data_IF_232526777776
#
_entry.id   IF_232526777776
#
_cell.length_a   1.000
_cell.length_b   1.000
_cell.length_c   1.000
_cell.angle_alpha   90.00
_cell.angle_beta   90.00
_cell.angle_gamma   90.00
#
_symmetry.space_group_name_H-M   'P 1'
#
loop_
_entity.id
_entity.type
_entity.pdbx_description
1 polymer ?
#
# COMPACT_ATOMS: atom_id res chain seq x y z
N UNK A 1 -25.49 -20.37 32.07
CA UNK A 1 -25.31 -19.90 33.72
C UNK A 1 -26.00 -18.57 33.82
N UNK A 2 -27.00 -18.85 34.08
CA UNK A 2 -28.41 -17.54 34.22
C UNK A 2 -27.35 -16.58 35.28
N UNK A 3 -27.27 -15.10 34.64
CA UNK A 3 -26.52 -13.83 35.40
C UNK A 3 -27.43 -13.41 36.75
N UNK A 4 -26.63 -13.84 37.74
CA UNK A 4 -27.79 -13.26 38.91
C UNK A 4 -27.59 -11.96 39.12
N UNK A 5 -28.63 -11.35 39.06
CA UNK A 5 -29.00 -10.07 39.16
C UNK A 5 -27.91 -8.71 40.20
N UNK A 6 -27.19 -7.97 40.25
CA UNK A 6 -26.71 -7.42 41.27
C UNK A 6 -27.94 -6.82 41.92
N UNK A 7 -27.88 -7.00 43.24
CA UNK A 7 -28.96 -6.51 44.38
C UNK A 7 -28.01 -5.14 44.88
N UNK A 8 -27.49 -3.98 44.00
CA UNK A 8 -27.01 -2.60 44.79
C UNK A 8 -27.05 -2.49 46.01
N UNK A 9 -28.66 -2.57 46.20
CA UNK A 9 -28.74 -1.92 47.53
C UNK A 9 -28.52 -3.03 48.86
N UNK A 10 -28.84 -4.22 48.32
CA UNK A 10 -28.47 -5.47 49.91
C UNK A 10 -26.81 -5.12 49.47
N UNK A 11 -26.01 -4.68 48.83
CA UNK A 11 -24.69 -5.26 48.87
C UNK A 11 -24.16 -3.48 49.15
N UNK A 12 -24.28 -2.90 49.12
CA UNK A 12 -24.14 -1.72 50.19
C UNK A 12 -24.10 -1.36 51.55
N UNK A 13 -25.49 -2.26 51.81
CA UNK A 13 -26.09 -2.27 52.98
C UNK A 13 -25.50 -3.34 53.67
N UNK A 14 -24.89 -4.02 53.32
CA UNK A 14 -23.72 -5.72 53.88
C UNK A 14 -22.68 -5.57 53.31
N UNK A 15 -22.12 -4.53 52.79
CA UNK A 15 -20.67 -5.04 52.28
C UNK A 15 -19.66 -3.89 53.18
N UNK A 16 -18.86 -4.72 53.56
CA UNK A 16 -17.52 -3.62 53.77
C UNK A 16 -16.76 -3.50 52.53
N UNK A 17 -16.44 -2.12 52.67
CA UNK A 17 -15.16 -1.29 51.39
C UNK A 17 -14.31 -0.86 51.84
N UNK A 18 -13.46 -1.59 51.56
CA UNK A 18 -11.73 -0.92 51.72
C UNK A 18 -11.85 0.57 51.62
N UNK A 19 -10.14 1.04 51.69
CA UNK A 19 -10.28 2.55 51.31
C UNK A 19 -10.06 2.57 49.80
N UNK A 20 -10.26 1.53 48.77
CA UNK A 20 -10.15 1.65 47.47
C UNK A 20 -11.94 1.27 47.08
N UNK A 21 -12.64 1.49 47.71
CA UNK A 21 -13.98 1.36 47.17
C UNK A 21 -14.24 -0.65 46.31
N UNK A 22 -13.29 -1.19 47.40
CA UNK A 22 -13.98 -2.77 46.94
C UNK A 22 -14.50 -3.52 47.48
N UNK A 23 -15.96 -3.97 47.90
CA UNK A 23 -16.20 -4.58 48.59
C UNK A 23 -15.72 -5.89 49.13
N UNK A 24 -15.05 -6.01 50.39
CA UNK A 24 -14.31 -7.02 50.77
C UNK A 24 -16.39 -7.92 51.81
N UNK A 25 -16.17 -9.23 51.59
CA UNK A 25 -17.40 -10.30 52.26
C UNK A 25 -16.40 -10.21 53.78
N UNK A 26 -17.32 -10.05 54.79
CA UNK A 26 -16.86 -10.22 56.33
C UNK A 26 -16.11 -11.57 56.50
N UNK A 27 -15.24 -11.87 56.32
CA UNK A 27 -14.25 -13.07 56.81
C UNK A 27 -15.24 -13.93 58.04
N UNK A 28 -15.98 -14.55 57.67
CA UNK A 28 -16.60 -15.90 58.71
C UNK A 28 -15.12 -16.82 58.75
N UNK A 29 -14.72 -16.63 60.08
CA UNK A 29 -13.59 -17.11 60.98
C UNK A 29 -13.41 -19.03 60.28
N UNK A 30 -13.61 -19.15 59.10
CA UNK A 30 -13.22 -20.25 58.03
C UNK A 30 -12.68 -19.83 57.02
N UNK A 31 -11.41 -19.79 57.20
CA UNK A 31 -10.91 -20.21 56.15
C UNK A 31 -10.12 -21.69 55.91
N UNK A 32 -11.40 -22.39 55.43
CA UNK A 32 -11.71 -23.69 55.13
C UNK A 32 -10.76 -23.38 53.38
N UNK A 33 -9.88 -23.51 53.09
CA UNK A 33 -8.81 -23.70 51.91
C UNK A 33 -9.83 -24.68 51.19
N UNK A 34 -11.22 -24.08 49.90
CA UNK A 34 -11.93 -25.17 49.64
C UNK A 34 -11.42 -25.94 48.66
N UNK A 35 -12.59 -27.21 49.86
CA UNK A 35 -11.86 -28.53 49.14
C UNK A 35 -10.85 -29.16 47.52
N UNK A 36 -11.92 -28.49 46.50
CA UNK A 36 -11.38 -28.02 45.72
C UNK A 36 -9.62 -27.64 45.29
N UNK A 37 -9.12 -26.81 45.96
CA UNK A 37 -7.97 -26.37 46.08
C UNK A 37 -7.05 -27.30 46.97
N UNK A 38 -7.15 -27.50 47.83
CA UNK A 38 -6.35 -28.66 47.99
C UNK A 38 -5.99 -30.19 47.18
N UNK A 39 -7.00 -30.23 46.24
CA UNK A 39 -6.78 -30.88 44.85
C UNK A 39 -5.95 -30.22 44.06
N UNK A 40 -5.34 -29.06 43.85
CA UNK A 40 -4.59 -28.58 42.51
C UNK A 40 -3.34 -28.96 43.08
N UNK A 41 -2.79 -29.46 42.80
CA UNK A 41 -1.09 -29.55 42.55
C UNK A 41 -0.29 -28.61 42.18
N UNK A 42 1.23 -28.34 42.74
CA UNK A 42 1.64 -27.61 42.10
C UNK A 42 1.60 -27.80 40.85
N UNK A 43 2.15 -28.81 39.90
CA UNK A 43 1.97 -29.00 38.59
C UNK A 43 0.61 -28.63 38.35
N UNK A 44 -0.39 -28.18 38.16
CA UNK A 44 -1.36 -27.18 38.04
C UNK A 44 -1.80 -26.08 38.01
N UNK A 45 -1.15 -25.79 39.09
CA UNK A 45 -0.69 -23.75 39.25
C UNK A 45 0.22 -23.48 38.18
N UNK A 46 1.50 -24.82 37.82
CA UNK A 46 2.73 -24.28 36.89
C UNK A 46 1.51 -24.68 35.48
N UNK A 47 0.78 -25.45 35.28
CA UNK A 47 0.45 -25.24 33.86
C UNK A 47 -0.86 -24.33 33.53
N UNK A 48 -1.49 -23.88 34.87
CA UNK A 48 -2.11 -22.87 34.13
C UNK A 48 -1.43 -21.69 34.12
N UNK A 49 0.07 -21.15 35.20
CA UNK A 49 0.68 -20.19 34.40
C UNK A 49 1.30 -20.00 33.38
N UNK A 50 1.68 -21.69 32.72
CA UNK A 50 2.35 -21.61 31.31
C UNK A 50 0.73 -21.57 30.38
N UNK A 51 -0.14 -22.11 30.70
CA UNK A 51 -1.64 -21.74 29.92
C UNK A 51 -1.45 -20.02 29.38
N UNK A 52 -1.64 -19.39 30.98
CA UNK A 52 -2.04 -18.12 31.07
C UNK A 52 -0.77 -17.31 30.50
N UNK A 53 0.96 -17.53 30.09
CA UNK A 53 1.97 -16.93 29.72
C UNK A 53 1.58 -17.21 28.29
N UNK A 54 1.26 -18.15 28.14
CA UNK A 54 0.87 -18.40 26.68
C UNK A 54 -0.25 -17.72 26.30
N UNK A 55 -1.48 -17.59 26.72
CA UNK A 55 -2.16 -16.35 25.98
C UNK A 55 -1.71 -15.38 26.03
N UNK A 56 -1.18 -14.41 27.25
CA UNK A 56 -0.35 -13.18 27.33
C UNK A 56 0.42 -13.19 26.12
N UNK A 57 1.15 -13.97 25.34
CA UNK A 57 2.30 -14.19 24.78
C UNK A 57 1.86 -14.43 23.14
N UNK A 58 0.55 -14.68 23.09
CA UNK A 58 -0.51 -14.55 21.69
C UNK A 58 -1.14 -13.36 21.59
N UNK A 59 -1.47 -12.85 22.84
CA UNK A 59 -1.99 -11.08 22.68
C UNK A 59 -0.75 -10.47 22.34
N UNK A 60 0.43 -10.04 23.06
CA UNK A 60 1.85 -9.26 22.80
C UNK A 60 2.17 -9.97 21.48
N UNK A 61 2.01 -10.61 20.98
CA UNK A 61 2.58 -10.96 19.60
C UNK A 61 1.65 -10.13 18.47
N UNK A 62 0.31 -10.14 18.84
CA UNK A 62 -0.59 -9.72 18.41
C UNK A 62 -0.96 -8.55 17.79
N UNK A 63 -0.43 -7.79 19.37
CA UNK A 63 -0.28 -6.20 19.45
C UNK A 63 1.14 -5.62 19.03
N UNK A 64 2.32 -6.56 18.34
CA UNK A 64 2.93 -6.16 17.88
C UNK A 64 2.84 -5.39 16.12
N UNK A 65 3.02 -4.25 16.87
CA UNK A 65 2.19 -3.61 15.64
C UNK A 65 3.88 -2.89 14.19
N UNK A 66 3.48 -3.23 13.60
CA UNK A 66 4.75 -3.14 12.36
C UNK A 66 5.39 -1.82 12.41
N UNK A 67 6.85 -1.64 12.16
CA UNK A 67 7.13 -0.19 11.60
C UNK A 67 6.83 0.18 10.90
N UNK A 68 6.32 1.41 10.87
CA UNK A 68 5.67 2.76 9.95
C UNK A 68 5.97 2.09 8.56
N UNK A 69 7.53 1.77 8.57
CA UNK A 69 8.77 1.59 7.02
C UNK A 69 7.92 0.40 6.63
N UNK A 70 7.47 -0.67 7.31
CA UNK A 70 6.71 -1.80 6.77
C UNK A 70 5.77 -2.09 6.55
N UNK A 71 4.82 -1.43 7.10
CA UNK A 71 3.38 -1.00 6.75
C UNK A 71 3.12 -0.53 5.32
N UNK A 72 4.18 0.95 5.24
CA UNK A 72 4.15 1.63 4.35
C UNK A 72 4.49 0.80 3.53
N UNK A 73 6.38 0.19 3.26
CA UNK A 73 6.14 -1.39 2.24
C UNK A 73 5.29 -1.81 1.69
N UNK A 74 4.80 -2.81 2.52
CA UNK A 74 3.99 -3.85 2.51
C UNK A 74 2.29 -2.94 1.87
N UNK A 75 1.81 -1.84 1.79
CA UNK A 75 1.10 -1.21 1.50
C UNK A 75 1.28 -0.97 -0.01
N UNK A 76 2.54 -0.39 -0.24
CA UNK A 76 3.10 -0.28 -1.54
C UNK A 76 3.32 -1.23 -2.91
N UNK A 77 3.45 -2.22 -1.97
CA UNK A 77 3.26 -3.83 -2.29
C UNK A 77 2.01 -3.93 -3.16
N UNK A 78 1.40 -3.45 -2.84
CA UNK A 78 -0.74 -4.08 -2.90
C UNK A 78 -1.19 -2.77 -4.10
N UNK A 79 -1.05 -2.06 -4.20
CA UNK A 79 -0.76 -0.54 -4.97
C UNK A 79 -0.16 -0.50 -6.33
N UNK A 80 -0.96 -0.27 -7.77
CA UNK A 80 -0.18 0.07 -8.84
C UNK A 80 -0.06 1.33 -8.65
N UNK A 81 0.88 1.94 -9.86
CA UNK A 81 1.16 3.07 -10.13
C UNK A 81 0.27 4.42 -9.95
N UNK A 82 0.30 5.20 -9.41
CA UNK A 82 -0.65 6.43 -9.89
C UNK A 82 -1.85 6.02 -9.05
N UNK A 83 -2.33 4.60 -8.18
CA UNK A 83 -3.54 4.25 -7.27
C UNK A 83 -3.58 4.66 -6.10
N UNK A 84 -4.85 5.16 -5.54
CA UNK A 84 -4.77 5.72 -3.78
C UNK A 84 -5.11 3.84 -3.52
N UNK A 85 -5.75 3.82 -2.34
CA UNK A 85 -5.88 2.61 -1.35
C UNK A 85 -7.27 2.35 -1.31
N UNK A 86 -8.07 3.58 -1.87
CA UNK A 86 -9.37 3.49 -2.28
C UNK A 86 -9.74 3.08 -3.32
N UNK A 87 -9.35 3.56 -4.59
CA UNK A 87 -9.24 2.76 -5.95
C UNK A 87 -8.76 1.31 -5.48
N UNK A 88 -7.93 1.11 -5.06
CA UNK A 88 -7.43 -0.48 -5.05
C UNK A 88 -8.48 -0.99 -4.08
N UNK A 89 -8.86 -0.33 -3.19
CA UNK A 89 -9.65 -1.25 -2.95
C UNK A 89 -11.31 -1.39 -3.70
N UNK A 90 -11.60 -0.17 -4.55
CA UNK A 90 -12.29 -0.06 -5.72
C UNK A 90 -12.22 -1.29 -6.58
N UNK A 91 -11.26 -1.39 -7.16
CA UNK A 91 -10.62 -2.04 -7.92
C UNK A 91 -10.93 -4.10 -7.71
N UNK A 92 -10.50 -3.80 -5.86
CA UNK A 92 -10.77 -5.16 -5.22
C UNK A 92 -12.34 -5.62 -5.24
N UNK A 93 -13.37 -4.50 -5.73
CA UNK A 93 -15.05 -5.40 -5.67
C UNK A 93 -15.12 -5.85 -6.44
N UNK A 94 -16.20 -6.78 -6.11
CA UNK A 94 -16.72 -7.68 -7.13
C UNK A 94 -17.76 -7.21 -8.11
N UNK A 95 -17.53 -8.27 -9.67
CA UNK A 95 -17.72 -7.46 -10.09
C UNK A 95 -19.41 -7.65 -10.56
N UNK A 96 -20.00 -6.37 -10.02
CA UNK A 96 -21.67 -6.79 -9.87
C UNK A 96 -22.59 -7.28 -11.29
N UNK A 97 -22.04 -8.41 -11.62
CA UNK A 97 -23.01 -9.18 -12.42
C UNK A 97 -24.11 -9.41 -12.33
N UNK A 98 -25.36 -9.66 -12.24
CA UNK A 98 -26.81 -9.88 -11.85
C UNK A 98 -26.77 -11.05 -11.27
N UNK A 99 -26.03 -11.11 -10.00
CA UNK A 99 -26.50 -12.02 -9.24
C UNK A 99 -27.84 -12.28 -8.58
N UNK A 100 -28.33 -13.22 -8.42
CA UNK A 100 -29.44 -13.76 -7.92
C UNK A 100 -29.41 -13.59 -6.53
N UNK A 101 -30.19 -13.01 -5.34
CA UNK A 101 -30.15 -13.00 -3.81
C UNK A 101 -29.43 -13.98 -3.14
N UNK A 102 -28.45 -13.86 -2.59
CA UNK A 102 -28.06 -15.33 -1.65
C UNK A 102 -26.93 -16.36 -2.41
N UNK A 103 -25.95 -15.52 -3.48
CA UNK A 103 -24.47 -16.25 -3.68
C UNK A 103 -23.55 -15.44 -2.66
N UNK A 104 -22.95 -16.25 -2.18
CA UNK A 104 -21.76 -15.90 -1.34
C UNK A 104 -20.86 -15.49 -2.59
N UNK A 105 -20.15 -14.82 -1.97
CA UNK A 105 -18.70 -13.70 -2.91
C UNK A 105 -17.69 -15.17 -2.65
N UNK A 106 -17.43 -15.22 -4.02
CA UNK A 106 -16.84 -16.88 -4.23
C UNK A 106 -15.25 -16.56 -4.43
N UNK A 107 -14.85 -15.29 -3.67
CA UNK A 107 -13.21 -15.51 -3.68
C UNK A 107 -13.01 -15.13 -2.33
N UNK A 108 -12.41 -16.04 -1.68
CA UNK A 108 -11.65 -16.08 -0.28
C UNK A 108 -10.22 -15.12 -0.30
N UNK A 109 -9.64 -15.24 -1.24
CA UNK A 109 -8.34 -14.23 -1.49
C UNK A 109 -8.65 -12.80 -1.88
N UNK A 110 -9.38 -12.50 -2.90
CA UNK A 110 -10.11 -11.25 -2.67
C UNK A 110 -10.25 -10.56 -1.35
N UNK A 111 -11.20 -11.22 -0.35
CA UNK A 111 -11.24 -10.81 0.32
C UNK A 111 -10.37 -10.87 1.93
N UNK A 112 -9.15 -11.82 1.77
CA UNK A 112 -7.83 -11.79 2.75
C UNK A 112 -7.16 -10.33 1.98
N UNK A 113 -7.04 -9.98 0.80
CA UNK A 113 -6.08 -8.95 0.35
C UNK A 113 -7.27 -7.61 0.67
N UNK A 114 -8.35 -7.13 1.05
CA UNK A 114 -9.21 -6.31 1.31
C UNK A 114 -8.97 -6.02 2.97
N UNK A 115 -9.06 -7.28 3.66
CA UNK A 115 -8.91 -7.23 5.16
C UNK A 115 -7.31 -6.91 5.42
N UNK A 116 -6.57 -7.41 4.60
CA UNK A 116 -4.99 -6.99 4.74
C UNK A 116 -4.69 -5.66 4.83
N UNK A 117 -5.50 -5.16 3.54
CA UNK A 117 -5.15 -3.51 2.87
C UNK A 117 -5.61 -2.63 3.83
N UNK A 118 -7.28 -3.08 4.35
CA UNK A 118 -7.83 -2.15 5.46
C UNK A 118 -7.17 -2.30 7.14
N UNK A 119 -6.48 -3.11 7.18
CA UNK A 119 -5.73 -3.45 8.55
C UNK A 119 -4.81 -2.36 8.64
N UNK A 120 -3.82 -2.72 7.34
CA UNK A 120 -2.91 -1.81 7.07
C UNK A 120 -3.14 -0.54 7.15
N UNK A 121 -4.27 0.49 6.48
CA UNK A 121 -4.39 1.49 6.60
C UNK A 121 -4.46 1.92 7.95
N UNK A 122 -5.71 0.59 9.01
CA UNK A 122 -6.56 1.50 10.35
C UNK A 122 -4.80 1.68 11.38
N UNK A 123 -4.08 0.47 10.89
CA UNK A 123 -2.99 0.83 11.80
C UNK A 123 -2.24 1.76 11.75
N UNK A 124 -1.87 2.12 10.20
CA UNK A 124 -1.10 3.29 10.11
C UNK A 124 -1.83 4.71 10.52
N UNK A 125 -3.48 5.36 10.70
CA UNK A 125 -4.24 5.82 10.82
C UNK A 125 -4.18 5.85 12.32
N UNK A 126 -4.27 5.06 13.30
CA UNK A 126 -4.38 4.71 14.50
C UNK A 126 -3.34 4.78 15.27
N UNK A 127 -2.20 4.50 14.39
CA UNK A 127 -0.08 4.52 15.52
C UNK A 127 0.01 5.70 14.91
N UNK A 128 0.49 5.96 13.43
CA UNK A 128 0.95 7.10 13.00
C UNK A 128 0.30 8.04 12.48
N UNK A 129 -1.39 8.51 12.85
CA UNK A 129 -1.51 9.66 12.40
C UNK A 129 -1.55 9.98 11.22
N UNK A 130 -1.72 9.01 10.00
CA UNK A 130 -1.50 9.56 8.80
C UNK A 130 -3.22 9.88 8.27
N UNK A 131 -4.10 10.84 8.71
CA UNK A 131 -5.23 11.05 9.04
C UNK A 131 -6.00 11.11 7.44
N UNK A 132 -4.73 11.66 6.02
CA UNK A 132 -5.36 10.68 4.46
C UNK A 132 -5.06 9.70 4.10
N UNK A 133 -4.66 8.54 4.84
CA UNK A 133 -4.19 7.39 4.47
C UNK A 133 -4.71 7.18 2.82
N UNK A 134 -6.30 7.17 2.80
CA UNK A 134 -7.31 6.85 1.79
C UNK A 134 -6.90 7.32 0.88
N UNK A 135 -6.45 8.68 0.71
CA UNK A 135 -6.73 9.53 -0.45
C UNK A 135 -5.24 9.72 -1.27
N UNK A 136 -4.02 9.63 -0.05
CA UNK A 136 -2.49 9.54 -0.55
C UNK A 136 -2.44 8.43 -2.05
N UNK A 137 -1.97 9.21 -3.09
CA UNK A 137 -1.73 8.62 -4.50
C UNK A 137 -0.27 7.60 -4.01
N UNK A 138 -0.06 6.81 -4.97
CA UNK A 138 1.58 6.02 -4.51
C UNK A 138 2.67 6.69 -4.32
N UNK A 139 2.72 7.64 -4.98
CA UNK A 139 3.90 8.80 -4.89
C UNK A 139 3.97 9.22 -3.74
N UNK A 140 2.98 10.18 -3.38
CA UNK A 140 2.76 10.46 -1.49
C UNK A 140 3.38 9.44 -1.04
N UNK A 141 3.08 8.26 -1.02
CA UNK A 141 2.99 7.54 0.17
C UNK A 141 4.97 7.17 -0.13
N UNK A 142 5.47 6.95 -1.47
CA UNK A 142 6.85 6.79 -1.83
C UNK A 142 7.22 7.51 -1.16
N UNK A 143 7.23 9.12 -1.40
CA UNK A 143 7.57 10.21 -0.58
C UNK A 143 7.74 9.88 0.80
N UNK A 144 7.00 9.69 1.17
CA UNK A 144 6.69 9.81 2.29
C UNK A 144 7.63 8.74 3.01
N UNK A 145 7.52 7.40 2.56
CA UNK A 145 8.69 5.89 2.85
C UNK A 145 10.14 6.77 2.45
N UNK A 146 10.08 7.57 1.70
CA UNK A 146 12.17 8.00 1.56
C UNK A 146 12.16 9.19 2.50
N UNK A 147 10.99 9.93 3.21
CA UNK A 147 11.45 10.75 4.33
C UNK A 147 11.70 9.63 5.67
N UNK A 148 11.15 8.67 5.87
CA UNK A 148 11.49 8.01 7.34
C UNK A 148 12.78 7.33 7.36
N UNK A 149 13.07 6.43 5.85
CA UNK A 149 13.42 5.30 5.92
C UNK A 149 14.88 6.53 5.25
N UNK A 150 15.05 7.26 4.29
CA UNK A 150 15.95 7.85 3.91
C UNK A 150 16.55 7.40 2.14
N UNK A 151 15.71 6.20 2.10
CA UNK A 151 15.47 5.43 0.95
C UNK A 151 14.90 5.27 -0.06
N UNK A 152 15.05 5.37 -1.71
CA UNK A 152 14.02 5.58 -1.90
C UNK A 152 13.42 4.06 -2.84
N UNK A 153 12.10 3.96 -2.79
CA UNK A 153 11.70 2.95 -2.90
C UNK A 153 11.64 2.72 -3.94
N UNK A 154 12.34 1.18 -4.88
CA UNK A 154 12.87 0.29 -5.75
C UNK A 154 11.57 -0.38 -5.72
N UNK A 155 10.62 -0.22 -6.73
CA UNK A 155 9.37 -0.63 -7.03
C UNK A 155 9.56 -2.36 -7.50
N UNK A 156 8.87 -3.54 -7.52
CA UNK A 156 8.93 -3.97 -8.29
C UNK A 156 9.24 -4.27 -9.95
N UNK A 157 10.24 -4.46 -10.18
CA UNK A 157 10.62 -3.81 -11.83
C UNK A 157 11.66 -3.19 -12.21
N UNK A 158 11.69 -2.25 -11.45
CA UNK A 158 12.89 -1.13 -11.37
C UNK A 158 14.05 -1.97 -11.64
N UNK A 159 15.20 -1.97 -12.66
CA UNK A 159 16.30 -2.63 -12.74
C UNK A 159 16.94 -1.85 -11.41
N UNK A 160 18.13 -2.69 -11.21
CA UNK A 160 19.09 -2.51 -10.19
C UNK A 160 20.00 -1.11 -10.92
N UNK A 161 19.91 0.42 -10.16
CA UNK A 161 20.80 0.86 -10.75
C UNK A 161 22.22 0.57 -10.44
N UNK A 162 23.08 0.81 -11.66
CA UNK A 162 24.25 0.32 -11.93
C UNK A 162 25.37 0.31 -10.51
N UNK A 163 25.20 0.77 -9.69
CA UNK A 163 26.58 1.07 -8.69
C UNK A 163 26.28 0.44 -7.54
N UNK A 164 25.11 -0.72 -7.31
CA UNK A 164 24.85 -1.73 -6.18
C UNK A 164 25.52 -3.08 -6.64
N UNK A 165 26.10 -3.74 -7.98
CA UNK A 165 26.32 -4.30 -8.44
C UNK A 165 28.00 -4.72 -8.30
N UNK A 166 28.93 -3.85 -7.62
CA UNK A 166 30.83 -4.04 -7.39
C UNK A 166 30.85 -4.35 -6.16
N UNK A 167 29.91 -5.38 -5.49
CA UNK A 167 30.80 -6.31 -4.71
C UNK A 167 30.27 -7.50 -4.67
N UNK A 168 30.87 -8.31 -4.93
CA UNK A 168 31.42 -9.38 -5.34
C UNK A 168 32.76 -9.82 -6.13
N UNK A 169 33.84 -10.04 -5.37
CA UNK A 169 35.06 -10.43 -6.03
C UNK A 169 35.13 -11.97 -6.89
N UNK A 170 34.88 -12.32 -8.03
CA UNK A 170 35.54 -13.57 -8.63
C UNK A 170 34.82 -13.88 -9.91
N UNK A 171 34.11 -13.19 -10.67
CA UNK A 171 33.86 -13.82 -12.06
C UNK A 171 34.21 -12.57 -13.18
N UNK A 172 35.21 -13.32 -13.90
CA UNK A 172 35.51 -12.57 -15.27
C UNK A 172 34.86 -12.55 -16.19
N UNK A 173 34.16 -11.94 -16.84
CA UNK A 173 33.33 -12.13 -17.97
C UNK A 173 34.32 -11.46 -19.36
N UNK A 174 34.78 -11.77 -20.00
CA UNK A 174 35.57 -11.72 -21.46
C UNK A 174 35.07 -10.27 -21.91
N UNK A 175 35.68 -9.19 -21.93
CA UNK A 175 35.73 -7.89 -22.71
C UNK A 175 35.49 -8.42 -24.21
N UNK A 176 34.78 -8.02 -24.93
CA UNK A 176 34.16 -6.97 -26.29
C UNK A 176 33.69 -5.92 -25.97
N UNK A 177 34.56 -5.11 -26.43
CA UNK A 177 34.23 -3.53 -26.13
C UNK A 177 33.42 -3.27 -26.91
N UNK A 178 31.85 -1.98 -26.67
CA UNK A 178 32.34 -0.98 -27.18
C UNK A 178 31.44 -0.02 -26.37
N UNK A 179 32.12 1.12 -26.43
CA UNK A 179 31.38 2.14 -25.37
C UNK A 179 30.20 2.86 -25.80
N UNK A 180 29.56 3.13 -24.38
CA UNK A 180 28.68 3.73 -24.04
C UNK A 180 27.69 4.84 -25.33
N UNK A 181 26.69 4.75 -25.38
CA UNK A 181 25.44 5.82 -25.07
C UNK A 181 24.43 5.41 -24.94
N UNK A 182 23.34 6.49 -24.09
CA UNK A 182 21.92 6.72 -23.66
C UNK A 182 20.99 5.94 -24.89
N UNK A 183 20.12 5.27 -24.53
CA UNK A 183 18.75 4.96 -25.54
C UNK A 183 18.35 3.65 -24.74
N UNK A 184 17.13 4.19 -24.26
CA UNK A 184 15.61 3.88 -24.15
C UNK A 184 15.80 2.23 -25.48
N UNK A 185 15.41 1.47 -25.18
CA UNK A 185 14.49 0.23 -25.43
C UNK A 185 13.54 -0.54 -25.10
N UNK A 186 12.45 -0.32 -25.86
CA UNK A 186 12.55 -1.01 -27.32
C UNK A 186 10.51 -0.50 -27.34
N UNK A 187 10.45 0.43 -28.52
CA UNK A 187 9.12 0.48 -29.69
C UNK A 187 9.44 1.13 -30.97
N UNK A 188 10.67 1.51 -30.83
CA UNK A 188 11.26 2.20 -32.56
C UNK A 188 11.60 1.46 -33.48
N UNK A 189 10.63 0.98 -33.92
CA UNK A 189 10.90 0.82 -35.70
C UNK A 189 10.09 0.47 -36.76
N UNK A 190 8.73 1.13 -35.90
CA UNK A 190 7.07 1.00 -36.59
C UNK A 190 7.32 2.46 -37.86
N UNK A 191 7.85 3.29 -36.79
CA UNK A 191 7.03 4.74 -37.33
C UNK A 191 8.02 5.91 -37.81
N UNK A 192 9.03 5.37 -38.36
CA UNK A 192 9.94 6.44 -38.82
C UNK A 192 10.71 7.11 -37.96
N UNK A 193 12.08 8.13 -38.90
CA UNK A 193 12.41 9.13 -37.79
C UNK A 193 12.00 10.10 -37.02
N UNK A 194 12.19 10.32 -35.99
CA UNK A 194 10.85 11.29 -35.05
C UNK A 194 12.19 12.52 -35.12
N UNK A 195 11.49 13.22 -36.47
CA UNK A 195 11.84 14.89 -37.00
C UNK A 195 11.26 15.83 -36.45
N UNK A 196 10.09 15.86 -36.16
CA UNK A 196 9.15 16.86 -36.09
C UNK A 196 8.94 17.71 -34.75
N UNK A 197 8.36 18.77 -34.64
CA UNK A 197 8.20 19.57 -33.25
C UNK A 197 6.93 19.78 -33.61
N UNK A 198 5.61 20.28 -33.09
CA UNK A 198 4.67 21.37 -33.02
C UNK A 198 4.09 21.90 -31.66
N UNK A 199 3.30 23.02 -32.26
CA UNK A 199 3.23 23.89 -30.85
C UNK A 199 1.43 23.70 -31.17
N UNK A 200 0.92 24.55 -30.30
CA UNK A 200 -0.93 24.87 -30.52
C UNK A 200 -0.98 26.79 -30.76
N UNK A 201 -1.58 26.82 -31.69
CA UNK A 201 -1.59 28.28 -32.24
C UNK A 201 -2.39 29.03 -30.70
N UNK A 202 -1.75 30.43 -30.27
CA UNK A 202 -1.73 30.38 -29.08
C UNK A 202 -1.15 30.22 -27.80
N UNK A 203 -0.34 29.10 -28.01
CA UNK A 203 0.48 28.50 -27.09
C UNK A 203 1.79 28.68 -27.86
N UNK A 204 2.47 28.91 -26.37
CA UNK A 204 4.58 28.89 -26.23
C UNK A 204 4.85 27.39 -26.30
N UNK A 205 3.97 26.44 -25.72
CA UNK A 205 4.86 24.66 -25.63
C UNK A 205 5.25 24.50 -27.23
N UNK A 206 6.23 23.85 -26.99
CA UNK A 206 7.04 23.20 -28.02
C UNK A 206 6.86 21.73 -27.84
N UNK A 207 6.23 21.09 -28.64
CA UNK A 207 5.99 19.59 -28.28
C UNK A 207 6.96 18.54 -29.39
N UNK A 208 7.84 18.10 -29.05
CA UNK A 208 8.50 17.18 -30.36
C UNK A 208 9.76 16.58 -28.92
N UNK A 209 10.40 15.89 -30.33
CA UNK A 209 10.53 15.42 -31.41
C UNK A 209 9.19 14.19 -31.54
N UNK A 210 8.59 14.11 -32.62
CA UNK A 210 7.56 13.14 -33.29
C UNK A 210 8.55 12.63 -34.57
N UNK A 211 7.20 11.52 -35.22
CA UNK A 211 7.45 10.83 -36.10
C UNK A 211 6.65 11.59 -37.40
N UNK A 212 6.73 11.45 -38.34
CA UNK A 212 6.27 12.06 -39.92
C UNK A 212 4.69 11.10 -39.44
N UNK A 213 4.74 9.95 -39.02
CA UNK A 213 3.59 8.76 -39.29
C UNK A 213 2.89 9.63 -38.24
N UNK A 214 3.52 9.84 -36.46
CA UNK A 214 2.98 10.60 -35.93
C UNK A 214 2.03 11.53 -35.72
N UNK A 215 2.59 12.81 -36.37
CA UNK A 215 1.91 13.85 -37.03
C UNK A 215 0.95 13.75 -37.60
N UNK A 216 1.18 13.02 -39.01
CA UNK A 216 0.10 12.76 -39.90
C UNK A 216 -1.60 12.30 -39.22
N UNK A 217 -1.63 11.37 -38.45
CA UNK A 217 -2.35 10.61 -37.52
C UNK A 217 -2.51 11.56 -36.69
N UNK A 218 -2.31 12.80 -36.17
CA UNK A 218 -2.64 13.69 -35.31
C UNK A 218 -3.36 14.90 -35.92
N UNK A 219 -2.98 15.47 -37.44
CA UNK A 219 -3.56 16.01 -38.60
C UNK A 219 -4.80 15.56 -38.26
N UNK A 220 -5.23 14.18 -38.65
CA UNK A 220 -6.72 13.93 -38.87
C UNK A 220 -7.32 13.71 -37.73
N UNK A 221 -6.73 13.50 -36.50
CA UNK A 221 -7.63 13.04 -35.24
C UNK A 221 -7.50 13.98 -34.38
N UNK A 222 -6.86 15.00 -34.25
CA UNK A 222 -6.42 15.79 -32.85
C UNK A 222 -6.78 17.25 -33.47
N UNK A 223 -5.69 17.62 -34.38
CA UNK A 223 -5.16 19.00 -34.37
C UNK A 223 -6.28 20.13 -34.75
N UNK A 224 -7.15 19.42 -35.31
CA UNK A 224 -8.47 20.02 -36.04
C UNK A 224 -7.89 21.39 -36.82
N UNK A 225 -7.21 21.20 -37.38
CA UNK A 225 -6.18 22.90 -37.82
C UNK A 225 -6.21 23.82 -37.00
N UNK A 226 -5.78 23.77 -35.93
CA UNK A 226 -5.15 24.28 -34.73
C UNK A 226 -4.29 24.27 -34.16
N UNK A 227 -2.89 23.98 -34.72
CA UNK A 227 -1.34 23.64 -34.71
C UNK A 227 -0.39 23.92 -35.82
N UNK A 228 0.83 24.29 -35.37
CA UNK A 228 1.80 24.34 -36.30
C UNK A 228 2.35 23.78 -36.02
N UNK A 229 3.32 23.24 -37.23
CA UNK A 229 4.53 22.18 -36.91
C UNK A 229 5.55 22.72 -37.64
N UNK A 230 6.77 21.92 -37.55
CA UNK A 230 8.69 22.22 -38.00
C UNK A 230 9.16 21.28 -37.87
N UNK A 231 10.44 20.99 -38.56
CA UNK A 231 10.59 20.58 -38.52
C UNK A 231 12.32 20.25 -37.55
N UNK A 232 12.66 19.61 -36.57
CA UNK A 232 13.68 19.91 -35.64
C UNK A 232 14.62 20.35 -36.68
N UNK A 233 15.55 21.48 -36.36
CA UNK A 233 16.33 22.59 -36.83
C UNK A 233 15.82 23.76 -37.52
N UNK A 234 14.68 23.49 -37.98
CA UNK A 234 13.66 24.92 -38.82
C UNK A 234 13.39 25.87 -37.94
N UNK A 235 13.27 26.99 -38.05
CA UNK A 235 13.12 28.36 -37.28
C UNK A 235 11.88 28.65 -37.05
N UNK A 236 11.46 28.90 -38.07
CA UNK A 236 9.70 28.85 -38.70
C UNK A 236 8.77 28.08 -38.26
N UNK A 237 7.57 27.91 -37.85
CA UNK A 237 6.42 26.79 -37.37
C UNK A 237 5.65 27.59 -39.04
N UNK A 238 5.20 26.56 -39.49
CA UNK A 238 4.14 26.25 -40.55
C UNK A 238 3.15 25.26 -39.99
N UNK A 239 1.85 25.87 -40.19
CA UNK A 239 0.47 25.52 -39.87
C UNK A 239 0.20 24.20 -40.92
N UNK A 240 -0.05 23.16 -39.87
CA UNK A 240 -0.46 22.15 -39.89
C UNK A 240 -1.02 21.33 -41.22
N UNK A 241 -1.95 22.30 -41.52
CA UNK A 241 -3.09 21.57 -43.18
C UNK A 241 -2.01 22.06 -44.06
N UNK A 242 -0.65 22.86 -44.46
CA UNK A 242 0.19 23.04 -45.77
C UNK A 242 1.54 21.97 -45.18
N UNK A 243 1.37 21.29 -44.29
CA UNK A 243 2.34 20.41 -44.30
C UNK A 243 1.94 18.74 -44.87
N UNK A 244 2.68 18.56 -45.45
CA UNK A 244 2.56 16.92 -46.28
C UNK A 244 3.20 16.11 -45.55
N UNK A 245 3.11 14.96 -44.46
CA UNK A 245 3.11 14.45 -43.97
C UNK A 245 3.31 12.47 -44.11
N UNK A 246 3.55 12.38 -45.43
CA UNK A 246 3.25 11.28 -46.08
C UNK A 246 4.61 10.77 -47.16
N UNK A 247 5.43 10.34 -45.83
CA UNK A 247 6.74 9.79 -46.45
C UNK A 247 7.08 8.64 -45.78
#
# INVERSE_FOLDING_TARGET
>A
VPLEAFHVREEVETGQFDKDLSNRRKNTSDDEEEPWIEKLGKDDIRKAREAQERRKRKLVQKWQVGSREELLEKLLWYLEPSETPLELLGRLRPKKGKKKKGVKDDDPERRTKVYAITEICEELLNTYCVHQIYDLSREMLMRAFKQITGVDYTARGVKRSAEEAEIEPGAIPERTGQQEDDQQKDTEQEHGPKVWQFRWIGKSDINGPYSSYEMAYWVENYFENRAEARKCGEPEFVHVSKLDFSE
#
